data_IF_950226628754
#
_entry.id   IF_950226628754
#
_cell.length_a   1.000
_cell.length_b   1.000
_cell.length_c   1.000
_cell.angle_alpha   90.00
_cell.angle_beta   90.00
_cell.angle_gamma   90.00
#
_symmetry.space_group_name_H-M   'P 1'
#
loop_
_entity.id
_entity.type
_entity.pdbx_description
1 polymer ?
#
# COMPACT_ATOMS: atom_id res chain seq x y z
N UNK A 1 26.04 -2.95 -2.27
CA UNK A 1 27.31 -2.39 -3.24
C UNK A 1 26.80 -0.95 -3.46
N UNK A 2 27.34 -0.02 -2.89
CA UNK A 2 27.29 1.67 -2.46
C UNK A 2 27.64 2.34 -3.89
N UNK A 3 26.86 3.51 -4.09
CA UNK A 3 27.42 4.06 -5.66
C UNK A 3 28.96 4.33 -5.68
N UNK A 4 29.52 4.41 -4.66
CA UNK A 4 31.04 4.04 -5.39
C UNK A 4 31.79 2.91 -5.44
N UNK A 5 30.90 2.10 -6.02
CA UNK A 5 31.65 0.43 -5.46
C UNK A 5 31.53 -0.40 -4.46
N UNK A 6 31.83 0.55 -3.46
CA UNK A 6 32.45 0.45 -2.26
C UNK A 6 31.16 -1.06 -1.60
N UNK A 7 31.59 -2.06 -1.23
CA UNK A 7 31.12 -3.29 -0.95
C UNK A 7 30.86 -3.44 0.95
N UNK A 8 29.81 -3.07 1.52
CA UNK A 8 29.45 -3.04 2.95
C UNK A 8 28.04 -3.40 3.07
N UNK A 9 28.12 -4.44 4.36
CA UNK A 9 27.36 -5.28 4.68
C UNK A 9 25.70 -4.33 4.82
N UNK A 10 25.04 -4.63 5.11
CA UNK A 10 23.50 -4.76 5.43
C UNK A 10 23.62 -4.20 7.03
N UNK A 11 23.20 -3.05 7.27
CA UNK A 11 23.15 -2.85 8.65
C UNK A 11 21.81 -2.01 8.75
N UNK A 12 21.02 -2.94 9.79
CA UNK A 12 19.64 -1.91 9.80
C UNK A 12 19.52 -0.73 10.75
N UNK A 13 20.42 -0.21 11.33
CA UNK A 13 20.86 0.95 12.56
C UNK A 13 21.02 2.20 11.41
N UNK A 14 21.75 1.63 10.33
CA UNK A 14 21.62 2.69 9.31
C UNK A 14 20.53 2.87 8.60
N UNK A 15 19.72 1.86 8.72
CA UNK A 15 18.37 2.03 7.38
C UNK A 15 17.69 3.26 8.18
N UNK A 16 17.75 2.40 9.90
CA UNK A 16 16.42 3.12 10.70
C UNK A 16 17.13 4.57 11.24
N UNK A 17 18.23 4.89 10.82
CA UNK A 17 18.45 6.26 10.79
C UNK A 17 17.93 7.22 9.95
N UNK A 18 18.74 6.34 8.54
CA UNK A 18 17.93 7.27 7.44
C UNK A 18 16.65 7.62 7.43
N UNK A 19 15.68 6.49 7.91
CA UNK A 19 13.93 6.97 7.87
C UNK A 19 13.54 7.46 8.79
N UNK A 20 14.31 7.31 10.15
CA UNK A 20 13.80 8.35 11.23
C UNK A 20 14.30 9.90 10.86
N UNK A 21 15.21 10.49 10.55
CA UNK A 21 15.88 11.45 9.23
C UNK A 21 15.36 12.16 8.33
N UNK A 22 14.57 11.08 7.46
CA UNK A 22 13.59 11.39 6.74
C UNK A 22 12.08 11.96 7.31
N UNK A 23 11.70 11.35 8.54
CA UNK A 23 10.60 11.10 8.64
C UNK A 23 10.46 12.56 10.12
N UNK A 24 12.28 13.24 10.09
CA UNK A 24 12.44 14.23 11.02
C UNK A 24 11.31 15.49 11.67
N UNK A 25 10.60 16.25 10.78
CA UNK A 25 9.73 17.16 10.92
C UNK A 25 8.02 16.30 10.91
N UNK A 26 7.98 15.06 10.98
CA UNK A 26 6.89 14.55 10.71
C UNK A 26 6.82 13.20 11.70
N UNK A 27 6.60 12.77 13.16
CA UNK A 27 7.52 12.09 13.56
C UNK A 27 6.13 10.58 13.40
N UNK A 28 6.08 9.96 12.41
CA UNK A 28 5.18 8.75 12.45
C UNK A 28 5.66 7.63 13.66
N UNK A 29 4.18 7.07 13.75
CA UNK A 29 4.43 5.84 14.46
C UNK A 29 5.89 5.07 14.35
N UNK A 30 6.48 4.90 15.74
CA UNK A 30 7.56 4.32 15.90
C UNK A 30 7.24 2.74 14.93
N UNK A 31 6.19 1.84 15.76
CA UNK A 31 5.76 0.63 15.40
C UNK A 31 5.81 1.06 13.58
N UNK A 32 5.43 1.79 12.91
CA UNK A 32 4.93 1.98 11.48
C UNK A 32 5.96 2.37 10.71
N UNK A 33 7.51 2.71 11.28
CA UNK A 33 8.56 2.78 10.95
C UNK A 33 9.24 1.25 10.95
N UNK A 34 9.06 0.49 12.12
CA UNK A 34 9.84 -0.83 12.67
C UNK A 34 9.02 -1.57 11.41
N UNK A 35 7.64 -1.63 11.22
CA UNK A 35 7.39 -2.92 10.50
C UNK A 35 7.91 -2.18 8.86
N UNK A 36 7.63 -1.26 8.41
CA UNK A 36 8.06 -0.94 7.12
C UNK A 36 9.73 -1.24 7.08
N UNK A 37 10.63 -1.31 8.18
CA UNK A 37 11.71 -1.82 7.90
C UNK A 37 12.01 -3.34 8.05
N UNK A 38 11.30 -4.02 8.53
CA UNK A 38 10.71 -5.44 8.55
C UNK A 38 10.53 -5.67 7.45
N UNK A 39 9.84 -5.20 6.75
CA UNK A 39 9.47 -5.67 5.00
C UNK A 39 10.38 -4.72 4.30
N UNK A 40 11.04 -4.28 4.62
CA UNK A 40 12.34 -3.75 3.75
C UNK A 40 13.44 -5.18 3.41
N UNK A 41 13.54 -5.25 5.35
CA UNK A 41 14.55 -6.82 4.92
C UNK A 41 13.93 -8.02 4.46
N UNK A 42 12.81 -8.07 4.39
CA UNK A 42 12.17 -9.40 4.30
C UNK A 42 12.38 -9.02 2.34
N UNK A 43 11.73 -8.30 1.60
CA UNK A 43 12.06 -8.05 0.46
C UNK A 43 13.49 -7.74 0.42
N UNK A 44 14.91 -7.63 1.09
CA UNK A 44 15.96 -7.59 0.54
C UNK A 44 16.05 -9.17 0.72
N UNK A 45 15.76 -9.91 1.78
CA UNK A 45 16.29 -11.24 1.81
C UNK A 45 15.42 -12.56 0.69
N UNK A 46 14.40 -12.12 0.32
CA UNK A 46 13.48 -12.24 -0.95
C UNK A 46 14.44 -12.73 -2.06
N UNK A 47 14.87 -11.22 -2.41
CA UNK A 47 15.52 -11.52 -3.78
C UNK A 47 16.42 -12.49 -3.45
N UNK A 48 17.16 -13.04 -2.74
CA UNK A 48 18.23 -14.22 -2.81
C UNK A 48 19.44 -13.66 -3.27
N UNK A 49 20.11 -12.59 -3.43
CA UNK A 49 21.27 -12.51 -4.04
C UNK A 49 22.00 -11.87 -2.55
N UNK A 50 23.39 -12.32 -2.82
CA UNK A 50 24.97 -12.12 -1.69
C UNK A 50 25.22 -10.62 -2.06
N UNK A 51 24.88 -9.86 -3.13
CA UNK A 51 24.89 -8.55 -3.58
C UNK A 51 23.87 -7.80 -3.74
N UNK A 52 23.53 -6.87 -2.57
CA UNK A 52 22.18 -5.60 -3.30
C UNK A 52 22.84 -4.45 -3.86
N UNK A 53 23.07 -3.78 -4.46
CA UNK A 53 23.12 -2.41 -5.04
C UNK A 53 22.03 -1.63 -3.61
N UNK A 54 22.49 -0.72 -3.42
CA UNK A 54 22.07 0.68 -1.89
C UNK A 54 21.15 1.03 -3.01
N UNK A 55 21.35 1.50 -4.69
CA UNK A 55 19.83 1.88 -5.10
C UNK A 55 19.02 1.34 -4.61
N UNK A 56 18.55 -0.13 -5.26
CA UNK A 56 17.56 -0.87 -4.51
C UNK A 56 17.00 -0.83 -3.48
N UNK A 57 18.03 -0.97 -2.45
CA UNK A 57 17.61 -0.56 -1.04
C UNK A 57 16.73 0.73 -1.00
N UNK A 58 17.02 1.77 -1.46
CA UNK A 58 16.53 3.34 -1.39
C UNK A 58 15.40 3.21 -2.68
N UNK A 59 15.17 2.29 -3.28
CA UNK A 59 13.98 2.01 -4.08
C UNK A 59 13.02 1.42 -3.07
N UNK A 60 12.95 0.54 -2.54
CA UNK A 60 11.87 -0.04 -1.44
C UNK A 60 11.74 0.83 -0.77
N UNK A 61 12.68 1.63 0.35
CA UNK A 61 12.75 2.79 1.34
C UNK A 61 11.52 3.97 0.90
N UNK A 62 11.47 4.37 -0.41
CA UNK A 62 11.32 4.90 -1.28
C UNK A 62 9.66 4.79 -1.43
N UNK A 63 9.17 3.55 -2.09
CA UNK A 63 8.01 2.88 -1.89
C UNK A 63 7.10 2.85 -0.51
N UNK A 64 8.07 2.27 0.33
CA UNK A 64 7.55 2.36 2.04
C UNK A 64 6.81 4.16 2.30
N UNK A 65 8.07 5.05 1.87
CA UNK A 65 7.68 6.17 2.75
C UNK A 65 6.37 6.78 1.74
N UNK A 66 6.65 6.26 0.33
CA UNK A 66 5.72 7.27 -0.55
C UNK A 66 4.13 6.53 -0.38
N UNK A 67 3.88 5.14 0.31
CA UNK A 67 2.47 4.90 0.92
C UNK A 67 2.08 5.45 2.82
N UNK A 68 3.27 5.78 3.10
CA UNK A 68 3.10 6.44 4.78
C UNK A 68 3.30 7.95 5.00
N UNK A 69 4.02 8.87 4.31
CA UNK A 69 4.33 9.81 3.91
C UNK A 69 4.59 10.57 2.65
N UNK A 70 4.45 11.34 1.98
CA UNK A 70 5.06 11.71 0.87
C UNK A 70 5.50 13.07 1.21
N UNK A 71 6.00 13.51 2.36
CA UNK A 71 6.53 14.62 2.52
C UNK A 71 7.97 13.92 2.58
N UNK A 72 7.70 12.96 3.55
CA UNK A 72 9.28 11.84 3.96
C UNK A 72 9.50 11.25 2.85
N UNK A 73 8.87 10.69 1.63
CA UNK A 73 9.01 10.24 0.20
C UNK A 73 9.84 11.58 -0.19
N UNK A 74 9.32 12.74 -0.37
CA UNK A 74 10.54 13.65 -1.38
C UNK A 74 11.29 14.17 -0.30
N UNK A 75 11.60 14.11 0.67
CA UNK A 75 13.16 14.47 1.59
C UNK A 75 14.16 13.33 1.51
N UNK A 76 13.12 12.14 1.33
CA UNK A 76 14.69 10.87 1.10
C UNK A 76 14.68 10.71 -0.06
N UNK A 77 13.88 11.12 -0.97
CA UNK A 77 14.11 10.95 -3.15
C UNK A 77 15.17 12.49 -2.84
N UNK A 78 15.42 13.24 -1.94
CA UNK A 78 16.25 14.34 -2.10
C UNK A 78 17.70 14.01 -1.84
N UNK A 79 17.93 13.18 -0.94
CA UNK A 79 19.39 12.68 -0.44
C UNK A 79 19.52 11.65 -1.60
N UNK A 80 18.56 10.51 -2.24
CA UNK A 80 19.34 9.23 -3.26
C UNK A 80 18.81 9.88 -4.30
N UNK A 81 18.12 10.15 -4.68
CA UNK A 81 18.21 10.75 -5.97
C UNK A 81 19.18 11.85 -6.98
N UNK A 82 19.61 12.57 -5.68
CA UNK A 82 20.65 13.78 -6.05
C UNK A 82 20.14 14.52 -7.23
N UNK A 83 18.88 14.96 -7.02
CA UNK A 83 17.80 15.91 -8.00
C UNK A 83 19.50 16.89 -8.53
N UNK A 84 19.59 16.98 -9.76
CA UNK A 84 20.64 17.40 -10.11
C UNK A 84 19.77 19.11 -10.84
N UNK A 85 18.25 18.92 -10.85
CA UNK A 85 17.44 19.61 -11.44
C UNK A 85 16.45 19.79 -10.86
N UNK A 86 15.56 20.53 -10.91
CA UNK A 86 14.74 21.09 -10.09
C UNK A 86 13.30 21.13 -10.81
N UNK A 87 13.54 21.00 -12.21
CA UNK A 87 12.28 20.53 -12.90
C UNK A 87 12.15 19.07 -12.84
N UNK A 88 12.79 17.85 -12.80
CA UNK A 88 12.67 16.56 -12.46
C UNK A 88 11.87 16.42 -11.26
N UNK A 89 12.26 17.52 -9.61
CA UNK A 89 12.00 17.40 -8.68
C UNK A 89 10.32 17.98 -8.67
N UNK A 90 10.12 18.91 -9.27
CA UNK A 90 8.40 19.01 -9.83
C UNK A 90 8.06 18.05 -10.53
N UNK A 91 8.27 17.69 -11.52
CA UNK A 91 7.83 16.40 -12.14
C UNK A 91 7.48 15.56 -11.33
N UNK A 92 8.33 15.07 -10.22
CA UNK A 92 8.12 13.96 -9.32
C UNK A 92 6.64 14.26 -8.07
N UNK A 93 6.47 15.46 -8.01
CA UNK A 93 6.04 15.61 -7.27
C UNK A 93 4.53 15.95 -7.42
N UNK A 94 4.68 16.64 -8.99
CA UNK A 94 3.51 16.37 -9.80
C UNK A 94 2.54 15.23 -10.17
N UNK A 95 3.82 13.70 -10.10
CA UNK A 95 3.62 12.68 -9.85
C UNK A 95 2.65 12.00 -8.78
N UNK A 96 3.02 12.22 -7.60
CA UNK A 96 2.86 11.95 -6.66
C UNK A 96 0.61 12.76 -6.26
N UNK A 97 0.94 14.10 -7.05
CA UNK A 97 -0.42 14.80 -6.71
C UNK A 97 -1.37 14.11 -7.64
N UNK A 98 -1.17 13.28 -8.37
CA UNK A 98 -2.48 12.32 -9.65
C UNK A 98 -3.00 11.39 -8.19
N UNK A 99 -3.86 11.38 -8.20
CA UNK A 99 -4.45 10.66 -7.42
C UNK A 99 -4.31 9.33 -8.27
N UNK A 100 -4.02 7.95 -8.07
CA UNK A 100 -4.07 6.83 -8.09
C UNK A 100 -5.30 6.42 -8.65
N UNK A 101 -5.49 6.61 -10.09
CA UNK A 101 -6.55 6.60 -10.43
C UNK A 101 -6.90 5.18 -11.05
N UNK A 102 -5.78 3.93 -10.61
CA UNK A 102 -6.13 2.80 -10.96
C UNK A 102 -6.55 2.25 -9.77
N UNK A 103 -6.34 2.18 -8.65
CA UNK A 103 -7.26 1.81 -7.45
C UNK A 103 -8.68 2.21 -7.73
N UNK A 104 -9.45 2.99 -8.00
CA UNK A 104 -10.78 3.16 -8.12
C UNK A 104 -11.63 2.66 -9.19
N UNK A 105 -10.63 2.06 -10.43
CA UNK A 105 -11.56 1.17 -11.11
C UNK A 105 -11.87 -0.51 -11.30
N UNK A 106 -11.01 -0.86 -10.12
CA UNK A 106 -10.62 -2.23 -9.18
C UNK A 106 -11.88 -2.54 -8.62
N UNK A 107 -12.94 -1.42 -7.80
CA UNK A 107 -14.20 -1.19 -7.17
C UNK A 107 -15.29 -1.33 -7.72
N UNK A 108 -14.98 -0.62 -8.96
CA UNK A 108 -16.27 -0.91 -9.93
C UNK A 108 -16.73 -2.28 -10.81
N UNK A 109 -16.10 -3.41 -10.24
CA UNK A 109 -16.77 -4.61 -10.67
C UNK A 109 -18.03 -4.96 -9.86
N UNK A 110 -18.93 -4.17 -9.44
CA UNK A 110 -20.16 -3.97 -8.57
C UNK A 110 -20.93 -3.15 -9.27
N UNK A 111 -21.09 -2.46 -10.68
CA UNK A 111 -22.08 -1.89 -11.24
C UNK A 111 -22.25 -2.54 -12.25
N UNK A 112 -22.35 -4.18 -12.34
CA UNK A 112 -23.37 -4.87 -13.04
C UNK A 112 -24.54 -5.79 -12.33
N UNK A 113 -25.25 -4.63 -11.74
CA UNK A 113 -26.90 -4.46 -11.34
C UNK A 113 -27.60 -3.61 -11.53
N UNK A 114 -27.84 -2.81 -12.53
CA UNK A 114 -28.94 -1.97 -12.78
C UNK A 114 -28.92 -2.50 -14.04
N UNK A 115 -29.69 -3.56 -13.99
CA UNK A 115 -30.54 -4.48 -14.99
C UNK A 115 -32.46 -3.09 -14.64
N UNK A 116 -32.24 -2.43 -15.46
CA UNK A 116 -34.08 -1.61 -15.54
C UNK A 116 -34.66 -2.28 -16.49
N UNK A 117 -34.79 -3.44 -15.99
CA UNK A 117 -36.71 -4.27 -16.13
C UNK A 117 -36.78 -5.64 -15.03
N UNK A 118 -36.86 -5.63 -14.58
CA UNK A 118 -37.91 -6.12 -12.78
C UNK A 118 -38.55 -5.47 -12.45
N UNK A 119 -39.86 -5.09 -13.04
CA UNK A 119 -41.20 -5.28 -12.74
C UNK A 119 -41.23 -6.73 -12.60
N UNK A 120 -41.92 -6.93 -11.22
CA UNK A 120 -42.68 -8.04 -10.60
C UNK A 120 -42.49 -8.13 -8.86
N UNK A 121 -43.26 -7.33 -8.21
CA UNK A 121 -44.12 -8.28 -7.24
C UNK A 121 -43.37 -8.54 -5.62
N UNK A 122 -43.63 -7.88 -4.73
CA UNK A 122 -43.23 -7.79 -3.67
C UNK A 122 -43.27 -9.35 -2.57
N UNK A 123 -42.57 -10.02 -2.30
CA UNK A 123 -42.69 -11.26 -1.72
C UNK A 123 -43.37 -11.38 -0.21
N UNK A 124 -44.82 -11.74 -0.64
CA UNK A 124 -45.96 -11.93 0.49
C UNK A 124 -45.15 -13.56 1.74
N UNK A 125 -44.97 -12.91 2.89
CA UNK A 125 -44.23 -13.94 3.78
C UNK A 125 -46.05 -14.39 4.12
N UNK A 126 -46.10 -16.01 4.00
CA UNK A 126 -46.31 -16.84 4.70
C UNK A 126 -46.00 -18.01 4.58
N UNK A 127 -45.57 -18.50 5.94
CA UNK A 127 -45.24 -19.76 6.38
C UNK A 127 -46.32 -21.07 5.65
N UNK A 128 -45.59 -22.00 5.27
CA UNK A 128 -46.43 -23.33 4.77
C UNK A 128 -47.82 -23.85 5.05
N UNK A 129 -48.35 -24.87 4.33
CA UNK A 129 -49.43 -25.07 5.04
C UNK A 129 -48.82 -27.23 4.75
N UNK A 130 -50.31 -28.12 5.00
CA UNK A 130 -50.94 -28.76 6.14
C UNK A 130 -50.64 -30.33 6.23
N UNK A 131 -50.86 -30.76 7.04
CA UNK A 131 -51.51 -32.05 7.13
C UNK A 131 -51.88 -32.25 8.66
N UNK A 132 -53.32 -32.96 9.25
CA UNK A 132 -53.85 -33.63 8.63
C UNK A 132 -54.60 -34.95 9.33
N UNK A 133 -55.98 -34.50 9.73
CA UNK A 133 -57.13 -35.49 10.76
C UNK A 133 -56.54 -35.78 11.97
N UNK A 134 -57.51 -35.89 13.16
CA UNK A 134 -58.89 -36.12 12.64
C UNK A 134 -59.54 -36.35 14.47
N UNK A 135 -60.60 -35.83 14.31
CA UNK A 135 -62.23 -36.62 15.31
C UNK A 135 -61.78 -36.94 16.63
N UNK A 136 -63.25 -36.36 17.22
CA UNK A 136 -64.33 -36.72 18.12
C UNK A 136 -63.76 -37.23 19.62
N UNK A 137 -64.44 -36.73 20.80
CA UNK A 137 -65.21 -36.23 20.73
C UNK A 137 -65.98 -36.20 22.27
N UNK A 138 -67.27 -35.82 22.58
CA UNK A 138 -67.63 -35.87 23.94
C UNK A 138 -67.34 -34.87 25.30
#
# INVERSE_FOLDING_TARGET
IKRDGTREEFDREKLWASLTKACAKRPLPTGLLEKALTEIESQLADIGKTEIPSKTLGEFTMSRLKDMDRVAYIRFASVYRDFQDIETFRTEIDALLKPNKEMLESNNQLSFLEDPDVVLSSPKRRRGRPSGGAMVGS
#
